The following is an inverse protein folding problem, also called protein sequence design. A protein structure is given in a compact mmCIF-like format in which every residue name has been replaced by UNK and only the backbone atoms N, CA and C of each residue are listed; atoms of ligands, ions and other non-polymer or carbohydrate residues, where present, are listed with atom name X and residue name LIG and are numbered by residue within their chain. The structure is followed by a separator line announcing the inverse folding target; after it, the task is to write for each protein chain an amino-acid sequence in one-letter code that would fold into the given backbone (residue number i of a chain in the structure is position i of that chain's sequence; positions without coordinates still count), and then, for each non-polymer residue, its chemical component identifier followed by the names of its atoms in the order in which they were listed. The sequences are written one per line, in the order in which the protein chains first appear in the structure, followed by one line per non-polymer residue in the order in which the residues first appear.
data_IF_380981957818
#
_entry.id   IF_380981957818
#
_cell.length_a   1.000
_cell.length_b   1.000
_cell.length_c   1.000
_cell.angle_alpha   90.00
_cell.angle_beta   90.00
_cell.angle_gamma   90.00
#
_symmetry.space_group_name_H-M   'P 1'
#
loop_
_entity.id
_entity.type
_entity.pdbx_description
1 polymer ?
#
# COMPACT_ATOMS: atom_id res chain seq x y z
N UNK A 1 -6.73 7.91 -2.37
CA UNK A 1 -7.50 6.94 -2.39
C UNK A 1 -6.96 6.20 -1.65
N UNK A 2 -5.53 5.75 -2.93
CA UNK A 2 -4.85 4.51 -2.58
C UNK A 2 -3.88 4.64 -1.05
N UNK A 3 -3.73 5.68 -1.04
CA UNK A 3 -3.15 5.84 0.87
C UNK A 3 -4.32 5.55 2.05
N UNK A 4 -4.82 6.28 1.79
CA UNK A 4 -6.08 6.16 2.21
C UNK A 4 -6.65 4.61 2.84
N UNK A 5 -7.07 3.65 1.53
CA UNK A 5 -6.93 2.17 1.25
C UNK A 5 -6.02 1.28 1.90
N UNK A 6 -4.92 2.04 2.06
CA UNK A 6 -3.73 1.52 2.65
C UNK A 6 -4.05 1.13 4.13
N UNK A 7 -4.64 2.09 5.11
CA UNK A 7 -5.07 2.11 6.35
C UNK A 7 -6.54 1.88 6.51
N UNK A 8 -7.73 1.73 5.99
CA UNK A 8 -8.55 1.82 6.04
C UNK A 8 -9.36 0.94 5.32
N UNK A 9 -9.43 0.75 4.11
CA UNK A 9 -9.73 -0.31 3.24
C UNK A 9 -9.69 -1.58 3.55
N UNK A 10 -10.67 -2.48 2.97
CA UNK A 10 -10.78 -3.61 3.43
C UNK A 10 -10.92 -4.56 1.99
N UNK A 11 -10.12 -5.75 1.47
CA UNK A 11 -10.88 -6.53 0.32
C UNK A 11 -11.45 -7.89 1.05
N UNK A 12 -12.25 -7.90 0.29
CA UNK A 12 -13.28 -8.87 1.26
C UNK A 12 -13.42 -9.92 0.11
N UNK A 13 -13.02 -11.44 0.19
CA UNK A 13 -13.23 -12.63 -0.21
C UNK A 13 -14.06 -13.43 0.78
N UNK A 14 -15.53 -13.54 0.29
CA UNK A 14 -16.51 -14.84 1.30
C UNK A 14 -16.65 -15.93 -0.07
N UNK A 15 -16.67 -17.36 0.86
CA UNK A 15 -17.51 -18.23 0.52
C UNK A 15 -19.02 -18.68 1.23
N UNK A 16 -19.70 -18.75 0.55
CA UNK A 16 -20.78 -18.83 1.31
C UNK A 16 -21.91 -20.07 0.85
N UNK A 17 -22.59 -20.95 0.72
CA UNK A 17 -23.65 -21.99 0.72
C UNK A 17 -24.45 -21.05 -0.67
N UNK A 18 -24.73 -21.72 -1.86
CA UNK A 18 -25.82 -21.35 -2.65
C UNK A 18 -26.02 -22.02 -3.26
N UNK A 19 -27.07 -21.90 -4.34
CA UNK A 19 -27.71 -22.63 -5.27
C UNK A 19 -27.16 -22.40 -7.00
N UNK A 20 -25.96 -22.74 -6.79
CA UNK A 20 -25.32 -22.72 -7.72
C UNK A 20 -24.54 -23.77 -8.06
N UNK A 21 -24.26 -24.07 -9.71
CA UNK A 21 -23.40 -25.87 -9.96
C UNK A 21 -22.11 -26.39 -8.88
N UNK A 22 -21.67 -25.33 -8.03
CA UNK A 22 -20.19 -25.57 -7.55
C UNK A 22 -21.25 -25.86 -5.72
N UNK A 23 -22.43 -25.56 -5.77
CA UNK A 23 -22.73 -25.55 -4.54
C UNK A 23 -22.60 -24.33 -3.53
N UNK A 24 -21.91 -23.32 -3.93
CA UNK A 24 -21.21 -22.53 -3.30
C UNK A 24 -21.36 -21.00 -4.10
N UNK A 25 -21.59 -19.36 -3.61
CA UNK A 25 -21.21 -18.57 -3.96
C UNK A 25 -20.04 -17.89 -3.28
N UNK A 26 -19.32 -17.28 -4.33
CA UNK A 26 -17.88 -16.65 -3.58
C UNK A 26 -18.37 -15.12 -3.59
N UNK A 27 -19.15 -14.09 -3.04
CA UNK A 27 -19.13 -12.89 -3.26
C UNK A 27 -17.47 -11.85 -2.86
N UNK A 28 -17.40 -11.17 -3.81
CA UNK A 28 -16.24 -10.40 -3.84
C UNK A 28 -16.79 -8.88 -3.26
N UNK A 29 -16.13 -7.67 -2.22
CA UNK A 29 -16.43 -6.77 -2.30
C UNK A 29 -15.06 -5.73 -1.78
N UNK A 30 -15.18 -4.16 -2.33
CA UNK A 30 -14.31 -3.04 -1.52
C UNK A 30 -15.16 -2.80 -0.52
N UNK A 31 -14.86 -2.81 0.93
CA UNK A 31 -15.02 -1.73 1.56
C UNK A 31 -13.95 -0.42 2.16
N UNK A 32 -14.77 0.37 2.18
CA UNK A 32 -14.04 1.51 2.59
C UNK A 32 -14.77 1.95 4.03
N UNK A 33 -13.98 1.87 5.18
CA UNK A 33 -14.76 1.95 6.95
C UNK A 33 -14.10 3.51 7.24
N UNK A 34 -14.86 4.47 7.98
CA UNK A 34 -14.87 5.62 8.40
C UNK A 34 -15.63 6.06 9.20
N UNK A 35 -15.87 6.92 10.35
CA UNK A 35 -16.63 7.29 11.43
C UNK A 35 -17.88 8.21 10.42
N UNK A 36 -18.99 7.88 10.39
CA UNK A 36 -20.08 8.66 9.81
C UNK A 36 -19.95 10.47 9.68
N UNK A 37 -19.23 10.91 10.91
CA UNK A 37 -18.92 12.73 10.64
C UNK A 37 -18.33 12.64 9.06
N UNK A 38 -17.58 12.02 8.81
CA UNK A 38 -16.64 11.59 7.23
C UNK A 38 -17.56 11.34 5.97
N UNK A 39 -18.78 10.77 6.52
CA UNK A 39 -20.14 10.90 5.39
C UNK A 39 -20.00 11.84 3.97
N UNK A 40 -19.35 12.99 4.15
CA UNK A 40 -19.20 13.70 2.72
C UNK A 40 -18.44 13.37 1.88
N UNK A 41 -17.19 12.36 2.45
CA UNK A 41 -15.91 12.25 1.91
C UNK A 41 -16.05 10.98 1.28
N UNK A 42 -17.03 9.86 1.89
CA UNK A 42 -17.00 8.53 1.83
C UNK A 42 -18.53 8.81 0.52
N UNK A 43 -18.92 9.45 0.67
CA UNK A 43 -19.92 9.78 -0.83
C UNK A 43 -19.33 10.58 -1.63
N UNK A 44 -18.19 10.94 -1.70
CA UNK A 44 -17.63 11.39 -2.76
C UNK A 44 -16.91 10.67 -3.78
N UNK A 45 -16.38 9.67 -3.17
CA UNK A 45 -15.95 8.39 -3.92
C UNK A 45 -17.17 7.73 -4.85
N UNK A 46 -18.49 7.62 -4.34
CA UNK A 46 -19.82 7.41 -5.67
C UNK A 46 -19.88 7.58 -6.86
N UNK A 47 -19.53 9.51 -6.81
CA UNK A 47 -19.19 10.17 -7.99
C UNK A 47 -17.71 9.99 -8.36
N UNK A 48 -17.23 9.68 -8.02
CA UNK A 48 -15.26 10.10 -8.06
C UNK A 48 -15.05 8.60 -8.99
N UNK A 49 -15.41 7.36 -8.61
CA UNK A 49 -15.70 6.05 -9.62
C UNK A 49 -16.89 6.05 -10.23
N UNK A 50 -18.08 6.50 -10.24
CA UNK A 50 -18.96 6.28 -10.44
C UNK A 50 -19.81 4.96 -10.44
N UNK A 51 -19.40 4.46 -9.06
CA UNK A 51 -19.30 3.30 -8.81
C UNK A 51 -19.76 3.00 -6.90
N UNK A 52 -19.99 1.84 -6.81
CA UNK A 52 -19.98 1.27 -5.52
C UNK A 52 -20.95 2.56 -4.74
N UNK A 53 -21.73 2.51 -3.27
CA UNK A 53 -22.38 2.84 -2.29
C UNK A 53 -21.98 3.18 -1.19
N UNK A 54 -22.30 4.20 -0.47
CA UNK A 54 -22.42 4.90 0.78
C UNK A 54 -23.50 4.05 1.69
N UNK A 55 -22.85 3.56 2.85
CA UNK A 55 -24.22 3.36 3.90
C UNK A 55 -23.33 3.34 5.36
N UNK A 56 -24.40 4.40 5.64
CA UNK A 56 -24.45 4.43 7.11
C UNK A 56 -24.45 3.41 7.99
N UNK A 57 -23.93 3.40 9.19
CA UNK A 57 -24.42 2.35 9.92
C UNK A 57 -25.72 2.47 11.08
N UNK A 58 -26.34 1.80 11.41
CA UNK A 58 -27.31 1.17 12.32
C UNK A 58 -27.13 1.09 13.75
N UNK A 59 -28.14 1.90 14.70
CA UNK A 59 -27.82 1.20 15.96
C UNK A 59 -27.11 1.73 16.62
N UNK A 60 -25.92 0.51 16.92
CA UNK A 60 -25.26 0.21 17.69
C UNK A 60 -23.84 0.69 16.92
N UNK A 61 -24.07 0.58 15.60
CA UNK A 61 -22.81 1.27 14.31
C UNK A 61 -23.20 2.34 14.07
N UNK A 62 -24.16 3.37 14.54
CA UNK A 62 -24.36 5.12 14.26
C UNK A 62 -23.26 5.82 14.24
N UNK A 63 -21.73 5.55 14.82
CA UNK A 63 -20.50 6.26 14.26
C UNK A 63 -19.51 5.93 12.75
N UNK A 64 -20.82 4.55 12.20
CA UNK A 64 -19.92 4.19 11.25
C UNK A 64 -20.37 4.05 10.26
N UNK A 65 -19.28 4.48 8.70
CA UNK A 65 -20.29 4.72 7.80
C UNK A 65 -19.09 3.94 6.93
N UNK A 66 -19.84 3.20 5.65
CA UNK A 66 -18.81 2.08 4.65
C UNK A 66 -19.38 2.58 3.15
N UNK A 67 -18.36 2.71 2.63
CA UNK A 67 -18.47 3.18 1.51
C UNK A 67 -18.15 1.70 0.81
N UNK A 68 -18.98 0.76 -0.30
CA UNK A 68 -18.80 -0.45 -0.62
C UNK A 68 -19.00 -0.60 -2.42
N UNK A 69 -17.91 -0.98 -2.55
CA UNK A 69 -18.39 -1.39 -4.08
C UNK A 69 -17.98 -3.24 -4.37
N UNK A 70 -20.02 -3.96 -4.90
CA UNK A 70 -19.70 -5.51 -4.79
C UNK A 70 -19.80 -5.74 -6.16
N UNK A 71 -19.90 -4.97 -6.97
CA UNK A 71 -20.44 -5.43 -8.53
C UNK A 71 -19.12 -5.93 -9.00
N UNK A 72 -19.22 -6.77 -9.55
CA UNK A 72 -18.05 -7.55 -10.06
C UNK A 72 -17.67 -6.71 -11.31
N UNK A 73 -18.22 -6.31 -11.74
CA UNK A 73 -18.05 -5.44 -13.74
C UNK A 73 -17.05 -4.31 -13.22
N UNK A 74 -18.17 -3.59 -11.96
CA UNK A 74 -17.36 -2.31 -11.52
C UNK A 74 -15.81 -2.44 -11.00
N UNK A 75 -15.86 -3.85 -10.24
CA UNK A 75 -15.01 -4.17 -9.39
C UNK A 75 -13.62 -4.13 -10.80
N UNK A 76 -14.00 -4.50 -11.87
CA UNK A 76 -12.93 -5.13 -12.59
C UNK A 76 -12.87 -3.94 -13.16
N UNK A 77 -13.49 -3.26 -13.94
CA UNK A 77 -13.34 -2.37 -14.78
C UNK A 77 -12.67 -0.87 -14.32
N UNK A 78 -13.17 -0.58 -12.72
CA UNK A 78 -12.71 0.54 -11.95
C UNK A 78 -11.72 0.70 -11.03
N UNK A 79 -12.00 -0.52 -10.23
CA UNK A 79 -11.53 -0.54 -9.25
C UNK A 79 -10.38 -1.42 -8.96
N UNK A 80 -9.64 -2.51 -9.75
CA UNK A 80 -8.62 -2.76 -9.88
C UNK A 80 -7.97 -2.39 -10.95
N UNK A 81 -8.09 -1.69 -11.96
CA UNK A 81 -7.53 -0.87 -12.66
C UNK A 81 -6.70 0.81 -11.85
N UNK A 82 -7.19 1.45 -10.65
CA UNK A 82 -7.39 2.18 -10.30
C UNK A 82 -5.94 1.86 -9.23
N UNK A 83 -6.17 0.59 -8.47
CA UNK A 83 -5.10 0.04 -7.73
C UNK A 83 -3.80 -0.44 -8.33
N UNK A 84 -3.97 -0.75 -9.54
CA UNK A 84 -2.86 -1.07 -10.31
C UNK A 84 -2.47 0.09 -10.93
N UNK A 85 -2.77 1.61 -11.00
CA UNK A 85 -2.00 2.72 -11.27
C UNK A 85 -1.60 3.34 -10.16
N UNK A 86 -2.46 3.23 -8.76
CA UNK A 86 -2.02 3.85 -7.93
C UNK A 86 -1.80 2.80 -6.33
N UNK A 87 -0.39 2.58 -6.25
CA UNK A 87 0.11 1.15 -5.57
C UNK A 87 -0.77 1.54 -4.38
N UNK A 88 -1.14 0.42 -3.59
CA UNK A 88 -1.50 0.33 -2.07
C UNK A 88 -0.53 0.06 -1.23
N UNK A 89 -0.11 0.49 -0.07
CA UNK A 89 1.22 0.26 0.67
C UNK A 89 0.89 -0.82 1.79
N UNK A 90 1.97 -1.56 2.28
CA UNK A 90 1.86 -2.67 3.19
C UNK A 90 1.77 -4.09 3.34
N UNK A 91 0.95 -4.53 4.07
CA UNK A 91 0.18 -6.36 4.35
C UNK A 91 -0.77 -6.05 3.35
N UNK A 92 -1.67 -4.50 2.93
CA UNK A 92 -2.53 -4.92 2.34
C UNK A 92 -2.87 -4.98 1.02
N UNK A 93 -1.30 -4.33 0.33
CA UNK A 93 -0.94 -4.84 -0.81
C UNK A 93 -1.07 -6.18 -0.96
N UNK A 94 -0.80 -7.06 -0.47
CA UNK A 94 -1.02 -8.66 -0.53
C UNK A 94 -2.26 -8.46 -0.45
N UNK A 95 -2.94 -8.67 0.38
CA UNK A 95 -4.77 -8.57 0.23
C UNK A 95 -5.58 -8.05 -1.02
N UNK A 96 -4.94 -6.99 -1.51
CA UNK A 96 -4.93 -6.93 -2.65
C UNK A 96 -4.95 -7.21 -4.13
N UNK A 97 -3.55 -7.94 -3.67
CA UNK A 97 -3.09 -9.09 -4.74
C UNK A 97 -3.74 -10.38 -5.39
N UNK A 98 -4.03 -10.64 -3.90
CA UNK A 98 -4.75 -11.66 -3.70
C UNK A 98 -6.57 -11.77 -4.17
N UNK A 99 -6.95 -10.42 -3.89
CA UNK A 99 -7.95 -10.19 -4.10
C UNK A 99 -8.46 -10.08 -5.72
N UNK A 100 -7.41 -9.44 -6.41
CA UNK A 100 -7.13 -9.19 -7.69
C UNK A 100 -7.40 -10.67 -8.02
N UNK A 101 -6.17 -11.62 -7.94
CA UNK A 101 -6.34 -13.06 -8.44
C UNK A 101 -8.03 -13.88 -8.32
N UNK A 102 -8.70 -13.43 -6.94
CA UNK A 102 -9.82 -14.33 -7.31
C UNK A 102 -11.00 -13.12 -7.88
N UNK A 103 -10.46 -12.23 -8.17
CA UNK A 103 -11.68 -11.39 -9.30
C UNK A 103 -11.51 -11.67 -10.60
N UNK A 104 -10.08 -12.24 -11.21
CA UNK A 104 -9.75 -12.64 -12.44
C UNK A 104 -10.12 -14.30 -12.60
N UNK A 105 -10.13 -15.10 -11.78
CA UNK A 105 -10.99 -16.21 -11.19
C UNK A 105 -12.09 -16.32 -11.68
N UNK A 106 -12.80 -15.75 -10.74
CA UNK A 106 -14.61 -15.11 -10.97
C UNK A 106 -14.67 -14.92 -12.99
N UNK A 107 -13.77 -13.92 -13.27
CA UNK A 107 -14.59 -13.45 -14.54
C UNK A 107 -14.60 -14.35 -15.23
N UNK A 108 -13.29 -15.46 -15.31
CA UNK A 108 -13.46 -16.57 -16.44
C UNK A 108 -14.35 -17.86 -15.79
N UNK A 109 -15.14 -17.31 -14.61
CA UNK A 109 -15.84 -18.75 -14.23
C UNK A 109 -15.32 -19.80 -13.40
N UNK A 110 -14.60 -19.78 -13.06
CA UNK A 110 -13.87 -20.44 -12.53
C UNK A 110 -14.44 -21.28 -10.71
N UNK A 111 -15.17 -19.94 -10.50
CA UNK A 111 -15.48 -20.16 -8.94
C UNK A 111 -16.94 -21.19 -9.31
N UNK A 112 -17.61 -21.41 -10.51
CA UNK A 112 -18.47 -22.21 -10.47
C UNK A 112 -17.75 -23.98 -11.02
N UNK A 113 -16.52 -23.91 -10.93
CA UNK A 113 -15.91 -25.45 -10.84
C UNK A 113 -15.47 -25.71 -9.33
N UNK A 114 -15.69 -27.29 -8.57
CA UNK A 114 -14.91 -27.74 -7.43
C UNK A 114 -13.36 -27.11 -7.42
N UNK A 115 -12.96 -27.05 -8.59
CA UNK A 115 -11.17 -27.28 -8.70
C UNK A 115 -11.12 -26.12 -8.55
N UNK A 116 -12.04 -24.95 -9.30
CA UNK A 116 -11.90 -23.22 -9.42
C UNK A 116 -12.01 -22.52 -7.61
N UNK A 117 -13.41 -22.96 -7.33
CA UNK A 117 -13.49 -22.63 -5.47
C UNK A 117 -12.16 -23.45 -4.79
N UNK A 118 -11.44 -24.59 -4.97
CA UNK A 118 -10.61 -24.72 -3.98
C UNK A 118 -9.12 -24.01 -4.30
N UNK A 119 -8.88 -23.28 -5.38
CA UNK A 119 -8.16 -22.16 -5.55
C UNK A 119 -8.30 -20.81 -4.91
N UNK A 120 -9.86 -20.89 -5.20
CA UNK A 120 -10.28 -19.59 -4.22
C UNK A 120 -9.95 -19.85 -3.10
N UNK A 121 -10.41 -20.91 -2.37
CA UNK A 121 -10.53 -21.03 -0.89
C UNK A 121 -9.01 -20.84 -0.34
N UNK A 122 -8.13 -21.65 -0.84
CA UNK A 122 -6.34 -21.26 -0.62
C UNK A 122 -5.80 -19.91 -0.45
N UNK A 123 -6.80 -19.04 -1.68
CA UNK A 123 -6.30 -17.90 -1.41
C UNK A 123 -7.12 -17.12 -0.49
N UNK A 124 -8.22 -17.64 -0.23
CA UNK A 124 -9.03 -16.66 0.68
C UNK A 124 -8.61 -17.03 2.44
N UNK A 125 -7.63 -18.14 2.30
CA UNK A 125 -6.89 -18.69 3.70
C UNK A 125 -5.15 -17.84 3.70
N UNK A 126 -4.77 -16.60 2.91
CA UNK A 126 -3.70 -16.04 2.91
C UNK A 126 -4.31 -14.59 2.97
N UNK A 127 -5.47 -14.30 2.76
CA UNK A 127 -5.84 -13.08 2.94
C UNK A 127 -6.33 -12.38 4.34
N UNK A 128 -6.19 -11.06 4.41
CA UNK A 128 -6.43 -10.29 5.59
C UNK A 128 -5.95 -10.82 6.99
N UNK A 129 -6.65 -11.08 7.78
CA UNK A 129 -6.97 -11.80 9.19
C UNK A 129 -5.99 -13.35 9.15
N UNK A 130 -6.52 -13.82 8.28
CA UNK A 130 -6.13 -15.11 7.88
C UNK A 130 -4.12 -14.60 7.10
N UNK A 131 -3.78 -13.94 7.27
CA UNK A 131 -2.56 -13.67 6.84
C UNK A 131 -2.10 -13.66 7.98
N UNK A 132 -1.52 -14.89 7.92
CA UNK A 132 0.11 -15.01 9.16
C UNK A 132 1.18 -13.85 8.73
N UNK A 133 1.74 -13.53 10.24
CA UNK A 133 2.60 -12.74 10.08
C UNK A 133 3.53 -12.78 9.07
N UNK A 134 4.04 -11.93 7.84
CA UNK A 134 4.73 -11.80 6.89
C UNK A 134 5.80 -11.13 7.93
N UNK A 135 6.88 -11.58 7.83
CA UNK A 135 8.37 -10.35 8.12
C UNK A 135 8.79 -9.95 6.68
N UNK A 136 8.52 -8.20 6.64
CA UNK A 136 8.53 -7.83 5.74
C UNK A 136 10.19 -8.37 5.20
N UNK A 137 9.56 -8.26 3.48
CA UNK A 137 11.44 -9.15 3.02
C UNK A 137 12.07 -7.69 3.02
N UNK A 138 13.68 -7.67 2.72
CA UNK A 138 14.33 -6.26 3.03
C UNK A 138 14.15 -5.85 1.58
N UNK A 139 13.58 -5.07 1.18
CA UNK A 139 13.74 -4.31 -0.12
C UNK A 139 14.77 -4.57 -1.56
N UNK A 140 14.22 -5.56 -2.38
CA UNK A 140 14.78 -6.34 -3.46
C UNK A 140 15.40 -4.82 -4.22
N UNK A 141 16.73 -4.62 -4.31
CA UNK A 141 17.12 -3.55 -5.17
C UNK A 141 17.16 -4.01 -6.14
N UNK A 142 15.74 -4.00 -7.36
CA UNK A 142 16.04 -4.37 -8.26
C UNK A 142 16.60 -2.60 -9.16
N UNK A 143 17.69 -3.06 -9.87
CA UNK A 143 18.75 -2.18 -10.23
C UNK A 143 18.87 -2.88 -11.90
N UNK A 144 17.51 -2.60 -12.28
CA UNK A 144 17.95 -2.59 -14.00
C UNK A 144 17.48 -1.36 -14.65
N UNK A 145 18.49 -0.33 -15.69
CA UNK A 145 18.32 0.47 -16.52
C UNK A 145 17.18 0.80 -17.45
N UNK A 146 16.74 1.68 -17.49
CA UNK A 146 16.39 2.17 -18.65
C UNK A 146 15.44 3.30 -18.35
N UNK A 147 15.93 4.77 -18.67
CA UNK A 147 14.98 5.75 -18.91
C UNK A 147 14.28 6.03 -20.55
N UNK A 148 13.54 6.72 -19.86
CA UNK A 148 12.51 7.13 -21.05
C UNK A 148 10.41 7.03 -20.55
N UNK A 149 9.99 7.84 -20.69
CA UNK A 149 10.03 9.86 -20.75
C UNK A 149 9.02 10.21 -19.99
N UNK A 150 9.39 11.53 -19.87
CA UNK A 150 8.66 12.66 -18.81
C UNK A 150 6.74 12.28 -19.31
N UNK A 151 5.56 12.48 -17.89
CA UNK A 151 5.57 13.76 -17.48
C UNK A 151 4.86 13.63 -15.81
N UNK A 152 5.47 15.15 -15.66
CA UNK A 152 4.50 15.86 -14.34
C UNK A 152 4.36 15.66 -12.96
N UNK A 153 5.01 15.04 -11.65
CA UNK A 153 4.30 15.70 -10.75
C UNK A 153 5.27 16.08 -10.00
N UNK A 154 5.00 17.22 -9.07
CA UNK A 154 5.70 17.93 -8.18
C UNK A 154 6.50 16.94 -6.92
N UNK A 155 8.26 16.74 -7.69
CA UNK A 155 8.68 15.89 -6.31
C UNK A 155 9.18 17.24 -5.27
N UNK A 156 8.42 16.34 -4.52
CA UNK A 156 8.81 17.33 -2.74
C UNK A 156 10.72 16.73 -3.19
N UNK A 157 11.47 17.80 -3.31
CA UNK A 157 12.83 17.83 -3.39
C UNK A 157 13.53 16.61 -2.28
N UNK A 158 13.75 15.46 -3.07
CA UNK A 158 14.60 14.69 -2.17
C UNK A 158 16.02 14.87 -2.12
N UNK A 159 16.35 15.93 -1.51
CA UNK A 159 17.63 16.15 -1.19
C UNK A 159 18.62 15.33 -1.02
N UNK A 160 19.66 14.99 -1.89
CA UNK A 160 20.94 13.84 -1.73
C UNK A 160 21.88 14.61 -0.59
N UNK A 161 21.90 13.18 0.62
CA UNK A 161 22.83 13.33 1.66
C UNK A 161 23.90 12.70 1.74
N UNK A 162 25.46 13.43 2.16
CA UNK A 162 26.24 12.81 1.92
C UNK A 162 26.87 12.36 3.40
N UNK A 163 27.06 11.19 4.02
CA UNK A 163 27.42 10.69 5.22
C UNK A 163 29.46 10.39 5.15
N UNK A 164 29.12 11.32 6.35
CA UNK A 164 31.10 11.23 6.68
C UNK A 164 31.60 10.55 7.57
N UNK A 165 32.38 9.21 7.61
CA UNK A 165 32.79 8.50 8.73
C UNK A 165 33.94 9.85 9.04
N UNK A 166 34.14 10.19 10.26
CA UNK A 166 35.55 11.26 10.34
C UNK A 166 36.55 10.10 10.88
N UNK A 167 36.43 8.85 11.40
CA UNK A 167 37.17 8.43 11.69
C UNK A 167 37.81 7.15 10.68
N UNK A 168 36.80 6.95 10.32
CA UNK A 168 37.81 6.34 8.75
C UNK A 168 38.06 6.71 7.49
N UNK A 169 37.30 8.35 7.46
CA UNK A 169 37.33 8.92 6.20
C UNK A 169 36.29 8.74 4.99
N UNK A 170 36.44 7.46 5.15
CA UNK A 170 34.41 6.82 4.58
C UNK A 170 33.48 7.83 4.32
N UNK A 171 33.18 8.32 2.81
CA UNK A 171 32.15 9.06 2.65
C UNK A 171 31.22 8.66 1.52
N UNK A 172 29.94 8.23 1.83
CA UNK A 172 28.67 7.75 1.25
C UNK A 172 27.86 8.61 1.00
N UNK A 173 27.60 8.53 -0.17
CA UNK A 173 26.11 9.55 -0.69
C UNK A 173 24.81 9.20 -0.63
N UNK A 174 23.64 9.65 -0.34
CA UNK A 174 22.44 8.59 -0.37
C UNK A 174 21.41 9.61 -1.25
N UNK A 175 20.84 9.46 -1.69
CA UNK A 175 19.82 10.11 -2.93
C UNK A 175 18.48 10.57 -2.36
N UNK A 176 18.52 10.25 -0.76
CA UNK A 176 17.59 11.37 0.17
C UNK A 176 18.38 10.91 1.82
N UNK A 177 17.40 12.00 2.91
CA UNK A 177 17.67 11.29 4.05
C UNK A 177 17.00 10.41 4.58
N UNK A 178 16.48 9.44 4.00
CA UNK A 178 15.47 8.03 4.36
C UNK A 178 16.38 7.00 4.27
N UNK A 179 17.16 7.33 3.09
CA UNK A 179 17.61 6.32 2.16
C UNK A 179 19.40 6.18 3.55
N UNK A 180 19.93 7.52 3.61
CA UNK A 180 20.76 7.82 4.79
C UNK A 180 20.19 7.15 6.18
N UNK A 181 19.55 7.42 6.25
CA UNK A 181 18.61 6.69 7.89
C UNK A 181 19.04 5.33 7.86
N UNK A 182 18.43 4.73 6.90
CA UNK A 182 18.33 3.13 6.63
C UNK A 182 19.49 2.61 6.63
N UNK A 183 20.82 3.15 5.96
CA UNK A 183 22.37 2.78 5.66
C UNK A 183 22.98 3.01 7.21
N UNK A 184 23.05 4.04 8.07
CA UNK A 184 23.29 3.84 9.35
C UNK A 184 22.80 2.77 10.30
N UNK A 185 21.10 2.84 10.26
CA UNK A 185 20.48 1.76 11.11
C UNK A 185 21.68 0.25 10.61
N UNK A 186 21.59 -0.04 9.72
CA UNK A 186 22.57 -1.09 8.75
C UNK A 186 23.57 -1.25 9.50
N UNK A 187 24.42 -0.21 10.05
CA UNK A 187 25.91 -0.20 10.39
C UNK A 187 25.53 -0.14 12.09
N UNK A 188 24.62 -0.26 12.29
CA UNK A 188 24.57 -0.31 14.29
C UNK A 188 24.06 1.38 14.42
N UNK A 189 23.90 2.55 13.58
CA UNK A 189 23.84 3.84 14.52
C UNK A 189 22.51 4.19 14.05
N UNK A 190 21.96 4.66 15.46
CA UNK A 190 20.54 4.80 15.50
C UNK A 190 20.27 6.76 14.75
N UNK A 191 20.35 6.84 14.18
CA UNK A 191 19.94 8.54 13.15
C UNK A 191 18.21 8.30 12.80
N UNK A 192 17.33 9.42 13.27
CA UNK A 192 16.04 9.02 12.54
C UNK A 192 16.28 10.14 11.12
N UNK A 193 15.36 9.80 10.42
CA UNK A 193 15.60 11.11 9.57
C UNK A 193 15.35 12.30 9.63
N UNK A 194 14.51 12.64 11.46
CA UNK A 194 14.77 14.12 11.88
C UNK A 194 15.98 14.38 12.35
N UNK A 195 16.75 13.45 12.95
CA UNK A 195 17.96 13.52 13.65
C UNK A 195 19.09 13.84 12.34
N UNK A 196 18.98 13.49 10.80
CA UNK A 196 19.69 13.33 9.99
C UNK A 196 19.52 14.89 9.31
N UNK A 197 18.30 15.61 9.36
CA UNK A 197 17.60 16.68 8.79
C UNK A 197 18.07 17.75 9.56
N UNK A 198 18.25 17.57 11.37
CA UNK A 198 18.61 18.78 11.85
C UNK A 198 20.01 18.62 12.35
N UNK A 199 21.07 17.53 12.09
CA UNK A 199 22.34 17.92 11.69
C UNK A 199 22.89 18.31 10.56
N UNK A 200 22.64 18.16 9.59
CA UNK A 200 22.64 18.74 8.06
C UNK A 200 22.31 20.40 8.66
N UNK A 201 21.44 21.10 9.00
CA UNK A 201 21.51 22.14 9.14
C UNK A 201 22.30 22.80 10.00
N UNK A 202 22.83 22.46 10.86
CA UNK A 202 23.84 23.18 11.92
C UNK A 202 24.97 22.53 11.74
N UNK A 203 25.86 21.68 10.48
CA UNK A 203 26.64 21.05 10.47
C UNK A 203 27.52 20.19 11.92
N UNK A 204 26.81 19.82 12.23
CA UNK A 204 27.26 19.41 13.81
C UNK A 204 27.54 17.77 13.36
N UNK A 205 28.41 17.09 14.49
CA UNK A 205 28.48 15.94 14.25
C UNK A 205 27.45 15.06 15.11
N UNK A 206 27.17 13.65 14.89
CA UNK A 206 26.65 13.24 14.89
C UNK A 206 26.93 11.44 15.11
N UNK A 207 27.67 11.65 16.70
CA UNK A 207 28.70 10.27 16.91
C UNK A 207 29.72 10.66 16.26
N UNK A 208 30.58 9.69 14.92
CA UNK A 208 31.49 9.47 14.33
C UNK A 208 31.05 10.25 13.04
N UNK A 209 29.96 10.92 12.56
CA UNK A 209 29.62 11.01 11.29
C UNK A 209 28.62 12.48 11.54
N UNK A 210 29.40 13.08 10.02
CA UNK A 210 28.99 14.69 9.78
C UNK A 210 28.35 13.89 8.29
N UNK A 211 27.06 15.03 8.46
CA UNK A 211 25.98 15.34 7.41
C UNK A 211 26.71 16.29 6.33
N UNK A 212 26.02 15.99 4.87
CA UNK A 212 26.17 17.25 3.95
C UNK A 212 25.35 17.16 2.95
N UNK A 213 24.92 18.30 2.54
CA UNK A 213 24.04 18.27 1.10
C UNK A 213 24.93 18.41 0.12
N UNK A 214 24.66 18.20 -0.92
CA UNK A 214 25.59 18.44 -2.34
C UNK A 214 26.14 19.61 -2.78
N UNK A 215 24.95 20.58 -2.21
CA UNK A 215 25.40 22.19 -2.31
C UNK A 215 26.10 22.66 -1.19
N UNK A 216 26.68 22.23 -0.78
CA UNK A 216 28.25 22.70 0.58
C UNK A 216 29.38 21.65 0.57
N UNK A 217 30.00 21.46 -0.51
CA UNK A 217 31.27 20.86 -0.93
C UNK A 217 32.73 22.14 -0.68
N UNK A 218 32.39 22.55 0.30
CA UNK A 218 33.57 23.26 0.82
C UNK A 218 34.70 22.42 1.74
#
# INVERSE_FOLDING_TARGET
MAGFTSGEGSFRVNIRKATTKSGYGVPVSFVLTQHSRDSKLLRSFESYFDCGKYYPGDGNQAGRGDYIIQNLQDITEKLIPFFDQYSIYGNKLLDYQDFSEVVKLKNHGAHLTPEGLEKIRVIQQRMNQSRGWVKPEPAVTVTSSEELSSKGIHQRRHQPVAIKNIVSGQTNSFSSIAAASRYLAGIGVKASGHTISKYLLNGQLFQNYKFYNNENKS
#
